data_IF_572384763493
#
_entry.id   IF_572384763493
#
_cell.length_a   1.000
_cell.length_b   1.000
_cell.length_c   1.000
_cell.angle_alpha   90.00
_cell.angle_beta   90.00
_cell.angle_gamma   90.00
#
_symmetry.space_group_name_H-M   'P 1'
#
loop_
_entity.id
_entity.type
_entity.pdbx_description
1 polymer ?
#
# COMPACT_ATOMS: atom_id res chain seq x y z
N UNK A 1 -33.64 -6.32 -4.64
CA UNK A 1 -33.29 -5.78 -3.19
C UNK A 1 -31.93 -6.91 -2.82
N UNK A 2 -30.93 -6.09 -2.17
CA UNK A 2 -29.37 -6.33 -1.67
C UNK A 2 -29.50 -6.69 -0.17
N UNK A 3 -30.59 -6.85 0.63
CA UNK A 3 -30.43 -6.62 2.13
C UNK A 3 -30.73 -7.87 2.40
N UNK A 4 -29.62 -8.06 3.41
CA UNK A 4 -29.54 -9.59 3.46
C UNK A 4 -29.54 -9.68 5.18
N UNK A 5 -30.37 -10.92 5.81
CA UNK A 5 -31.04 -10.95 7.56
C UNK A 5 -30.16 -11.91 8.25
N UNK A 6 -29.22 -11.79 8.84
CA UNK A 6 -28.77 -12.86 9.58
C UNK A 6 -28.01 -12.76 10.77
N UNK A 7 -28.22 -13.84 11.93
CA UNK A 7 -28.22 -13.67 13.39
C UNK A 7 -26.97 -13.01 13.44
N UNK A 8 -26.67 -12.32 14.69
CA UNK A 8 -25.29 -11.79 14.85
C UNK A 8 -24.90 -12.08 16.59
N UNK A 9 -24.05 -12.56 16.54
CA UNK A 9 -23.64 -12.28 17.92
C UNK A 9 -22.46 -11.94 18.30
N UNK A 10 -22.78 -10.85 19.38
CA UNK A 10 -21.40 -9.82 19.42
C UNK A 10 -21.26 -9.90 20.93
N UNK A 11 -19.86 -10.00 21.45
CA UNK A 11 -19.46 -9.73 22.84
C UNK A 11 -18.06 -8.63 22.97
N UNK A 12 -19.16 -7.91 23.79
CA UNK A 12 -18.31 -6.20 23.67
C UNK A 12 -17.73 -6.94 25.16
N UNK A 13 -16.29 -5.99 25.82
CA UNK A 13 -15.23 -5.89 26.47
C UNK A 13 -15.78 -5.30 27.50
N UNK A 14 -15.11 -4.97 28.66
CA UNK A 14 -15.24 -4.70 30.19
C UNK A 14 -14.93 -3.00 29.45
N UNK A 15 -13.97 -3.17 28.79
CA UNK A 15 -13.64 -1.16 28.43
C UNK A 15 -14.48 -0.58 27.07
N UNK A 16 -14.76 0.68 27.42
CA UNK A 16 -15.35 0.77 25.87
C UNK A 16 -14.78 0.90 24.90
N UNK A 17 -13.30 1.06 24.90
CA UNK A 17 -12.32 1.27 23.62
C UNK A 17 -11.64 -0.36 23.23
N UNK A 18 -11.47 -1.38 24.03
CA UNK A 18 -11.51 -2.52 23.78
C UNK A 18 -13.18 -3.69 23.05
N UNK A 19 -14.17 -2.54 23.84
CA UNK A 19 -15.94 -3.29 23.10
C UNK A 19 -15.81 -2.66 22.00
N UNK A 20 -15.41 -1.31 21.52
CA UNK A 20 -15.67 -1.25 19.81
C UNK A 20 -14.79 -1.82 18.67
N UNK A 21 -13.05 -2.05 19.32
CA UNK A 21 -12.80 -2.67 18.40
C UNK A 21 -13.11 -4.39 19.00
N UNK A 22 -13.17 -5.01 19.69
CA UNK A 22 -14.24 -5.99 19.53
C UNK A 22 -14.98 -6.61 18.85
N UNK A 23 -15.89 -5.29 18.72
CA UNK A 23 -17.56 -5.49 17.91
C UNK A 23 -16.76 -5.09 16.95
N UNK A 24 -15.97 -3.89 16.11
CA UNK A 24 -15.90 -4.01 14.95
C UNK A 24 -15.20 -5.01 14.16
N UNK A 25 -14.44 -6.16 14.92
CA UNK A 25 -13.42 -7.22 14.33
C UNK A 25 -14.68 -8.48 14.11
N UNK A 26 -15.76 -8.39 14.83
CA UNK A 26 -16.67 -9.40 14.91
C UNK A 26 -17.72 -9.39 13.85
N UNK A 27 -18.35 -7.62 13.46
CA UNK A 27 -19.13 -7.20 12.37
C UNK A 27 -17.82 -7.50 10.80
N UNK A 28 -16.84 -7.64 10.72
CA UNK A 28 -15.90 -7.37 10.11
C UNK A 28 -15.57 -8.87 9.91
N UNK A 29 -15.52 -9.74 10.88
CA UNK A 29 -15.39 -10.73 10.53
C UNK A 29 -16.44 -11.99 9.74
N UNK A 30 -18.10 -11.36 9.90
CA UNK A 30 -18.83 -11.89 8.88
C UNK A 30 -18.89 -12.18 7.65
N UNK A 31 -18.34 -13.22 6.93
CA UNK A 31 -18.19 -13.42 5.55
C UNK A 31 -19.37 -13.08 4.83
N UNK A 32 -19.17 -12.35 3.56
CA UNK A 32 -19.95 -11.81 2.43
C UNK A 32 -20.85 -10.78 2.98
N UNK A 33 -21.03 -10.40 4.77
CA UNK A 33 -21.79 -9.28 4.87
C UNK A 33 -23.20 -10.10 5.26
N UNK A 34 -23.21 -11.62 5.29
CA UNK A 34 -23.75 -12.58 5.96
C UNK A 34 -24.93 -12.82 5.00
N UNK A 35 -24.48 -12.72 3.75
CA UNK A 35 -25.24 -13.40 2.67
C UNK A 35 -25.71 -14.94 2.50
N UNK A 36 -24.21 -15.77 2.89
CA UNK A 36 -24.33 -16.87 3.12
C UNK A 36 -25.05 -17.73 4.08
N UNK A 37 -25.45 -16.91 5.07
CA UNK A 37 -27.01 -17.52 6.06
C UNK A 37 -28.23 -17.56 5.72
N UNK A 38 -28.17 -16.84 4.73
CA UNK A 38 -29.83 -17.34 3.87
C UNK A 38 -29.68 -17.95 3.33
N UNK A 39 -28.62 -18.23 2.05
CA UNK A 39 -28.20 -19.01 1.18
C UNK A 39 -28.18 -20.49 1.71
N UNK A 40 -27.67 -20.46 3.00
CA UNK A 40 -27.35 -21.80 3.55
C UNK A 40 -28.62 -22.04 4.48
N UNK A 41 -29.30 -21.36 4.95
CA UNK A 41 -30.95 -21.82 5.35
C UNK A 41 -31.85 -21.88 4.33
N UNK A 42 -32.00 -21.60 3.96
CA UNK A 42 -33.42 -21.77 2.77
C UNK A 42 -33.12 -22.36 1.34
N UNK A 43 -31.65 -22.38 1.16
CA UNK A 43 -31.16 -22.48 -0.37
C UNK A 43 -30.46 -24.15 -0.41
N UNK A 44 -29.70 -24.36 0.55
CA UNK A 44 -28.93 -25.63 0.71
C UNK A 44 -29.87 -26.50 1.19
N UNK A 45 -29.16 -27.76 0.96
CA UNK A 45 -29.51 -28.99 1.28
C UNK A 45 -30.05 -29.29 2.79
N UNK A 46 -30.95 -30.43 2.70
CA UNK A 46 -32.08 -30.06 4.04
C UNK A 46 -31.49 -30.23 5.39
N UNK A 47 -30.33 -30.86 5.21
CA UNK A 47 -29.16 -30.85 6.71
C UNK A 47 -28.40 -29.90 7.31
N UNK A 48 -28.17 -28.41 6.18
CA UNK A 48 -27.66 -27.44 6.51
C UNK A 48 -28.76 -26.89 7.16
N UNK A 49 -29.89 -26.64 6.66
CA UNK A 49 -31.52 -26.13 6.55
C UNK A 49 -31.70 -26.51 7.94
N UNK A 50 -32.16 -27.47 8.16
CA UNK A 50 -32.58 -28.47 9.90
C UNK A 50 -31.25 -27.81 10.75
N UNK A 51 -30.01 -27.99 10.57
CA UNK A 51 -29.00 -27.87 11.49
C UNK A 51 -29.66 -26.07 12.16
N UNK A 52 -29.37 -25.14 11.10
CA UNK A 52 -29.24 -23.61 11.07
C UNK A 52 -30.54 -23.23 11.89
N UNK A 53 -32.12 -24.10 11.42
CA UNK A 53 -33.48 -24.26 11.69
C UNK A 53 -33.35 -24.25 13.50
N UNK A 54 -32.28 -25.48 13.72
CA UNK A 54 -32.25 -25.74 15.47
C UNK A 54 -31.89 -25.07 15.79
N UNK A 55 -30.98 -24.14 15.56
CA UNK A 55 -30.40 -22.70 16.74
C UNK A 55 -31.35 -22.02 17.26
N UNK A 56 -31.46 -21.50 18.29
CA UNK A 56 -32.00 -20.35 18.56
C UNK A 56 -32.22 -19.13 17.77
N UNK A 57 -33.66 -18.56 17.72
CA UNK A 57 -33.77 -17.92 17.05
C UNK A 57 -33.77 -16.52 17.78
N UNK A 58 -32.85 -15.72 17.34
CA UNK A 58 -33.10 -13.54 17.47
C UNK A 58 -34.34 -13.22 17.53
N UNK A 59 -34.99 -12.56 18.99
CA UNK A 59 -35.78 -12.34 18.95
C UNK A 59 -35.93 -10.18 18.66
N UNK A 60 -34.83 -9.97 18.36
CA UNK A 60 -34.22 -8.44 18.48
C UNK A 60 -33.34 -8.54 17.44
N UNK A 61 -34.33 -7.58 16.04
CA UNK A 61 -34.08 -6.95 14.73
C UNK A 61 -33.00 -5.60 14.85
N UNK A 62 -31.85 -5.35 14.45
CA UNK A 62 -31.25 -4.02 14.30
C UNK A 62 -31.11 -3.94 13.26
N UNK A 63 -31.34 -3.04 12.07
CA UNK A 63 -31.00 -2.17 11.03
C UNK A 63 -30.55 -0.85 10.99
N UNK A 64 -29.39 -0.76 10.76
CA UNK A 64 -28.61 0.53 10.79
C UNK A 64 -29.17 1.40 8.81
N UNK A 65 -29.76 1.76 8.26
CA UNK A 65 -30.19 2.69 6.76
C UNK A 65 -29.29 3.46 6.49
N UNK A 66 -28.09 3.97 7.21
CA UNK A 66 -26.90 4.25 6.93
C UNK A 66 -27.56 6.05 6.85
N UNK A 67 -26.48 6.91 6.00
CA UNK A 67 -26.79 8.37 5.86
C UNK A 67 -27.24 8.61 4.24
N UNK A 68 -28.39 9.63 4.34
CA UNK A 68 -29.08 9.31 3.41
C UNK A 68 -29.31 11.52 2.80
N UNK A 69 -27.87 12.24 3.69
CA UNK A 69 -27.91 13.94 3.20
C UNK A 69 -27.29 14.07 1.86
N UNK A 70 -26.98 13.05 1.37
CA UNK A 70 -26.24 13.13 -0.29
C UNK A 70 -27.89 12.80 -1.23
N UNK A 71 -28.85 12.54 -0.83
CA UNK A 71 -29.66 11.64 -1.07
C UNK A 71 -30.92 13.04 -1.87
N UNK A 72 -30.34 13.71 -0.52
CA UNK A 72 -31.75 14.62 -0.77
C UNK A 72 -31.60 15.71 -0.16
N UNK A 73 -30.52 16.24 -0.97
CA UNK A 73 -30.19 17.85 -0.81
C UNK A 73 -30.90 18.81 -1.39
N UNK A 74 -31.06 20.33 -0.80
CA UNK A 74 -32.01 20.92 -1.38
C UNK A 74 -32.49 21.21 -2.80
N UNK A 75 -31.29 20.81 -3.33
CA UNK A 75 -31.72 20.67 -4.77
C UNK A 75 -31.86 19.28 -5.88
N UNK A 76 -32.36 18.55 -5.45
CA UNK A 76 -33.14 17.32 -5.24
C UNK A 76 -34.81 17.89 -5.84
N UNK A 77 -34.66 16.92 -6.91
CA UNK A 77 -36.29 16.73 -7.23
C UNK A 77 -37.43 16.18 -6.37
N UNK A 78 -36.76 15.79 -5.44
CA UNK A 78 -37.96 14.84 -4.97
C UNK A 78 -37.27 15.16 -2.89
N UNK A 79 -37.78 15.83 -2.06
CA UNK A 79 -37.82 16.58 -0.92
C UNK A 79 -38.37 15.66 0.10
N UNK A 80 -38.06 14.73 1.11
CA UNK A 80 -38.94 14.35 2.27
C UNK A 80 -39.81 15.50 2.95
N UNK A 81 -40.85 14.84 2.74
CA UNK A 81 -41.62 15.61 4.00
C UNK A 81 -42.38 15.15 5.32
N UNK A 82 -42.43 16.01 6.25
CA UNK A 82 -42.90 15.74 7.47
C UNK A 82 -44.02 15.22 7.69
N UNK A 83 -44.68 14.89 6.25
CA UNK A 83 -45.61 14.84 6.73
C UNK A 83 -46.15 13.27 6.83
N UNK A 84 -46.96 12.88 7.49
CA UNK A 84 -47.52 11.27 7.69
C UNK A 84 -48.39 10.83 6.57
N UNK A 85 -47.85 9.36 5.62
CA UNK A 85 -48.29 9.24 4.70
C UNK A 85 -49.63 8.26 5.56
N UNK A 86 -49.87 8.17 6.57
CA UNK A 86 -50.48 7.41 7.64
C UNK A 86 -49.82 6.19 7.86
N UNK A 87 -50.15 4.71 8.33
CA UNK A 87 -49.95 3.76 9.14
C UNK A 87 -49.09 3.01 7.94
N UNK A 88 -47.90 2.78 7.73
CA UNK A 88 -47.46 1.43 6.89
C UNK A 88 -47.79 0.48 7.08
N UNK A 89 -48.32 0.04 8.41
CA UNK A 89 -48.45 -1.74 8.81
C UNK A 89 -49.80 -1.92 9.71
N UNK A 90 -50.71 -2.64 9.39
CA UNK A 90 -51.99 -2.79 10.90
C UNK A 90 -51.31 -2.58 11.94
N UNK A 91 -51.58 -2.01 12.97
CA UNK A 91 -51.35 -1.95 14.60
C UNK A 91 -51.67 -3.10 15.14
N UNK A 92 -52.61 -4.46 14.28
CA UNK A 92 -52.65 -5.32 14.99
C UNK A 92 -51.91 -6.76 13.90
N UNK A 93 -51.24 -6.15 13.10
CA UNK A 93 -49.97 -7.07 12.61
C UNK A 93 -48.95 -7.87 13.27
N UNK A 94 -49.08 -9.46 13.23
CA UNK A 94 -48.21 -9.76 14.47
C UNK A 94 -46.72 -9.36 13.96
N UNK A 95 -46.05 -9.02 14.69
CA UNK A 95 -44.48 -8.66 14.72
C UNK A 95 -43.32 -9.66 14.35
N UNK A 96 -42.90 -9.42 13.14
CA UNK A 96 -41.46 -10.73 13.27
C UNK A 96 -40.74 -10.93 14.34
N UNK A 97 -40.60 -10.00 15.05
CA UNK A 97 -39.53 -9.75 16.09
C UNK A 97 -40.22 -9.13 17.29
N UNK A 98 -39.82 -9.59 18.64
CA UNK A 98 -40.34 -9.31 19.62
C UNK A 98 -39.79 -7.29 19.84
N UNK A 99 -39.10 -6.88 19.18
CA UNK A 99 -38.30 -5.51 19.53
C UNK A 99 -37.45 -5.34 18.01
N UNK A 100 -37.69 -4.32 17.48
CA UNK A 100 -37.05 -4.13 16.10
C UNK A 100 -36.27 -2.85 16.49
N UNK A 101 -34.72 -2.27 16.11
CA UNK A 101 -34.42 -0.82 16.12
C UNK A 101 -34.03 -0.96 15.04
N UNK A 102 -34.67 0.42 14.03
CA UNK A 102 -34.36 0.93 13.12
C UNK A 102 -33.31 2.27 12.94
N UNK A 103 -32.51 2.57 12.36
CA UNK A 103 -31.41 3.71 12.35
C UNK A 103 -31.14 4.19 11.42
N UNK A 104 -31.07 5.62 11.02
CA UNK A 104 -30.54 6.64 10.05
C UNK A 104 -30.33 7.84 10.28
N UNK A 105 -29.20 8.39 9.35
CA UNK A 105 -28.97 9.70 9.77
C UNK A 105 -29.52 10.60 8.48
N UNK A 106 -30.26 11.37 8.90
CA UNK A 106 -30.86 12.36 8.05
C UNK A 106 -31.17 13.98 8.52
N UNK A 107 -30.25 14.70 7.58
CA UNK A 107 -30.36 16.33 8.01
C UNK A 107 -29.58 16.49 8.89
N UNK A 108 -28.39 15.62 9.17
CA UNK A 108 -27.04 15.28 10.40
C UNK A 108 -27.71 14.87 11.28
N UNK A 109 -28.53 14.43 11.99
CA UNK A 109 -29.47 14.04 12.65
C UNK A 109 -29.48 12.34 12.41
N UNK A 110 -29.00 11.69 13.63
CA UNK A 110 -29.35 10.18 13.86
C UNK A 110 -30.36 10.13 14.92
N UNK A 111 -31.63 9.36 13.75
CA UNK A 111 -32.52 8.81 14.61
C UNK A 111 -32.90 7.46 14.70
N UNK A 112 -33.05 7.06 16.09
CA UNK A 112 -33.83 5.38 15.75
C UNK A 112 -35.15 5.13 16.22
N UNK A 113 -35.84 4.67 15.54
CA UNK A 113 -36.79 3.97 15.71
C UNK A 113 -37.49 2.75 16.45
N UNK A 114 -38.12 2.37 17.42
CA UNK A 114 -38.20 1.25 18.04
C UNK A 114 -39.50 0.96 17.80
N UNK A 115 -39.56 -0.14 17.73
CA UNK A 115 -41.01 -1.15 17.20
C UNK A 115 -40.86 -2.35 18.19
N UNK A 116 -42.12 -2.34 19.01
CA UNK A 116 -42.26 -3.71 20.27
C UNK A 116 -43.34 -4.28 20.06
N UNK A 117 -43.20 -5.20 20.58
CA UNK A 117 -44.64 -6.19 21.13
C UNK A 117 -45.33 -5.73 22.48
N UNK A 118 -46.54 -5.20 22.68
CA UNK A 118 -47.00 -4.49 23.88
C UNK A 118 -47.14 -6.07 24.38
N UNK A 119 -47.64 -7.03 24.17
CA UNK A 119 -47.67 -8.31 24.83
C UNK A 119 -46.27 -8.76 25.42
N UNK A 120 -45.18 -8.40 25.10
CA UNK A 120 -43.72 -8.83 25.58
C UNK A 120 -43.22 -7.71 26.71
N UNK A 121 -43.53 -6.63 26.17
CA UNK A 121 -42.96 -5.28 26.96
C UNK A 121 -43.74 -4.39 27.30
N UNK A 122 -43.57 -3.82 27.91
CA UNK A 122 -44.66 -2.60 28.94
C UNK A 122 -43.70 -1.44 28.31
N UNK A 123 -44.62 -0.17 27.78
CA UNK A 123 -43.71 0.87 27.41
C UNK A 123 -43.09 1.92 28.15
N UNK A 124 -43.18 2.11 29.54
CA UNK A 124 -41.95 2.39 30.25
C UNK A 124 -40.57 1.75 30.35
N UNK A 125 -40.84 0.37 30.25
CA UNK A 125 -39.38 -0.92 29.87
C UNK A 125 -39.08 -0.22 29.03
N UNK A 126 -39.63 -0.13 27.73
CA UNK A 126 -39.12 0.24 26.47
C UNK A 126 -38.29 1.61 26.32
N UNK A 127 -39.06 2.36 27.17
CA UNK A 127 -38.94 3.74 27.18
C UNK A 127 -37.39 3.96 28.33
N UNK A 128 -36.87 2.82 29.26
CA UNK A 128 -35.80 2.87 29.76
C UNK A 128 -34.83 2.48 28.97
N UNK A 129 -35.23 1.42 27.89
CA UNK A 129 -33.84 0.72 27.26
C UNK A 129 -33.72 2.10 25.97
N UNK A 130 -34.65 2.64 25.44
CA UNK A 130 -33.80 3.85 25.20
C UNK A 130 -33.15 4.94 25.58
N UNK A 131 -33.14 5.08 26.78
CA UNK A 131 -32.79 6.22 27.71
C UNK A 131 -31.26 5.92 28.08
N UNK A 132 -31.37 4.34 28.24
CA UNK A 132 -29.92 3.50 28.43
C UNK A 132 -29.01 3.65 27.50
N UNK A 133 -29.70 3.24 26.73
CA UNK A 133 -28.78 3.17 25.08
C UNK A 133 -28.47 4.51 24.48
N UNK A 134 -29.29 5.59 24.80
CA UNK A 134 -28.74 7.11 24.81
C UNK A 134 -27.70 7.32 25.40
N UNK A 135 -27.63 6.93 26.57
CA UNK A 135 -26.36 7.34 27.52
C UNK A 135 -25.21 6.31 26.94
N UNK A 136 -25.49 5.11 26.78
CA UNK A 136 -24.26 4.58 26.54
C UNK A 136 -23.85 5.19 25.05
N UNK A 137 -24.31 5.20 24.13
CA UNK A 137 -23.81 5.92 23.00
C UNK A 137 -23.40 7.28 23.04
N UNK A 138 -23.87 7.94 24.37
CA UNK A 138 -22.92 9.37 24.78
C UNK A 138 -21.63 8.82 25.43
N UNK A 139 -21.48 8.25 25.91
CA UNK A 139 -20.21 7.74 26.75
C UNK A 139 -18.87 7.26 25.66
N UNK A 140 -19.91 6.57 24.63
CA UNK A 140 -19.01 5.98 23.26
C UNK A 140 -18.56 7.21 22.47
N UNK A 141 -19.24 8.38 22.28
CA UNK A 141 -18.77 9.32 21.42
C UNK A 141 -17.68 10.00 22.23
N UNK A 142 -17.89 10.29 23.75
CA UNK A 142 -17.12 11.40 24.57
C UNK A 142 -15.52 10.01 24.46
N UNK A 143 -15.87 9.24 24.67
CA UNK A 143 -14.46 8.13 24.64
C UNK A 143 -13.82 8.11 23.55
N UNK A 144 -14.78 8.30 22.25
CA UNK A 144 -13.69 8.60 20.53
C UNK A 144 -12.99 10.08 20.65
N UNK A 145 -14.21 10.87 21.47
CA UNK A 145 -13.74 12.31 21.20
C UNK A 145 -12.40 13.00 21.78
N UNK A 146 -11.98 11.52 23.15
CA UNK A 146 -10.21 11.77 23.34
C UNK A 146 -9.33 11.58 22.56
N UNK A 147 -8.40 13.02 23.00
CA UNK A 147 -7.02 12.45 22.24
C UNK A 147 -6.27 11.19 22.39
N UNK A 148 -5.78 10.89 21.19
CA UNK A 148 -5.20 9.31 21.72
C UNK A 148 -5.51 8.15 21.58
N UNK A 149 -7.16 7.89 21.23
CA UNK A 149 -8.26 6.92 21.21
C UNK A 149 -8.41 6.63 20.01
N UNK A 150 -7.22 5.99 19.47
CA UNK A 150 -7.57 5.56 17.90
C UNK A 150 -8.07 4.07 18.30
N UNK A 151 -9.45 3.74 17.47
CA UNK A 151 -10.18 2.41 17.25
C UNK A 151 -9.24 2.13 15.72
N UNK A 152 -8.66 1.72 15.37
CA UNK A 152 -7.70 0.60 14.62
C UNK A 152 -7.92 -0.70 14.99
N UNK A 153 -8.00 -1.59 14.18
CA UNK A 153 -7.87 -2.50 14.25
C UNK A 153 -7.10 -3.55 13.22
N UNK A 154 -7.07 -4.87 13.24
CA UNK A 154 -5.94 -5.82 12.50
C UNK A 154 -7.16 -5.48 11.16
N UNK A 155 -8.31 -5.79 11.09
CA UNK A 155 -8.95 -5.56 10.20
C UNK A 155 -8.86 -4.26 9.02
N UNK A 156 -8.56 -3.37 9.80
CA UNK A 156 -8.23 -1.83 9.07
C UNK A 156 -6.88 -2.11 7.85
N UNK A 157 -6.35 -3.21 8.40
CA UNK A 157 -5.10 -3.61 7.39
C UNK A 157 -4.42 -4.77 6.82
N UNK A 158 -5.68 -5.29 6.03
CA UNK A 158 -6.06 -6.92 6.13
C UNK A 158 -5.12 -7.17 4.96
N UNK A 159 -3.97 -6.89 4.46
CA UNK A 159 -2.82 -7.42 3.86
C UNK A 159 -1.85 -7.67 4.76
N UNK A 160 -1.79 -6.93 6.39
CA UNK A 160 -0.86 -7.26 7.34
C UNK A 160 -1.50 -8.47 8.18
N UNK A 161 -0.92 -9.30 8.45
CA UNK A 161 -0.62 -10.41 9.39
C UNK A 161 -0.26 -9.68 10.96
N UNK A 162 -1.27 -9.29 11.68
CA UNK A 162 -1.14 -8.24 12.74
C UNK A 162 -2.22 -8.34 13.84
N UNK A 163 -1.38 -8.66 14.92
CA UNK A 163 -3.15 -8.54 16.32
C UNK A 163 -2.87 -7.51 16.99
N UNK A 164 -3.96 -7.06 17.33
CA UNK A 164 -4.15 -5.95 18.49
C UNK A 164 -2.91 -5.20 19.26
N UNK A 165 -2.40 -6.15 20.27
CA UNK A 165 -1.34 -5.62 21.09
C UNK A 165 0.10 -5.12 19.93
N UNK A 166 0.39 -5.84 18.51
CA UNK A 166 1.21 -5.41 17.74
C UNK A 166 0.59 -4.04 17.53
N UNK A 167 -0.59 -3.98 17.26
CA UNK A 167 -1.27 -2.53 15.89
C UNK A 167 -0.69 -1.37 17.46
N UNK A 168 -1.30 -1.68 18.82
CA UNK A 168 -1.33 -0.65 20.15
C UNK A 168 -0.08 0.03 20.04
N UNK A 169 1.14 -0.67 19.81
CA UNK A 169 2.15 -0.38 20.03
C UNK A 169 2.61 0.56 18.94
N UNK A 170 2.13 0.91 18.01
CA UNK A 170 2.51 1.88 16.93
C UNK A 170 1.39 3.03 16.75
N UNK A 171 2.36 4.03 16.45
CA UNK A 171 1.67 5.36 16.56
C UNK A 171 0.49 5.81 15.40
N UNK A 172 -0.54 4.93 15.38
CA UNK A 172 -1.46 4.76 14.32
C UNK A 172 -2.22 6.00 13.77
N UNK A 173 -2.70 6.99 14.98
CA UNK A 173 -2.77 8.26 14.14
C UNK A 173 -1.81 9.07 12.86
N UNK A 174 -0.38 8.62 13.00
CA UNK A 174 0.04 8.82 12.14
C UNK A 174 0.37 8.14 10.91
N UNK A 175 -0.11 6.55 10.81
CA UNK A 175 -0.48 5.78 9.94
C UNK A 175 -1.75 6.00 9.08
N UNK A 176 -1.14 5.77 7.48
CA UNK A 176 -2.48 5.50 6.39
C UNK A 176 -2.90 4.08 6.60
N UNK A 177 -1.77 3.53 6.30
CA UNK A 177 -1.68 2.09 5.69
C UNK A 177 -0.18 0.89 6.68
N UNK A 178 -1.22 -0.18 6.49
CA UNK A 178 0.50 -1.03 6.91
C UNK A 178 0.10 -2.20 5.57
N UNK A 179 1.36 -2.82 5.17
CA UNK A 179 1.17 -4.01 4.79
C UNK A 179 2.70 -5.00 4.52
N UNK A 180 2.59 -6.07 3.93
CA UNK A 180 4.04 -6.69 3.90
C UNK A 180 5.14 -5.94 2.40
N UNK A 181 6.27 -6.53 2.69
CA UNK A 181 7.19 -5.98 1.60
C UNK A 181 7.23 -7.19 0.18
N UNK A 182 7.32 -6.19 -0.64
CA UNK A 182 7.97 -7.20 -2.30
C UNK A 182 8.66 -8.06 -1.48
N UNK A 183 9.08 -9.17 -2.41
CA UNK A 183 10.19 -10.26 -2.16
C UNK A 183 11.24 -9.64 -2.80
N UNK A 184 11.79 -8.22 -3.59
CA UNK A 184 12.50 -7.16 -4.17
C UNK A 184 12.74 -6.84 -2.96
N UNK A 185 11.87 -5.97 -2.29
CA UNK A 185 12.18 -5.07 -0.71
C UNK A 185 12.66 -6.00 0.08
N UNK A 186 12.13 -6.94 0.52
CA UNK A 186 12.62 -8.17 1.35
C UNK A 186 14.19 -8.11 1.30
N UNK A 187 14.59 -8.66 0.42
CA UNK A 187 16.04 -8.92 -0.15
C UNK A 187 16.69 -7.93 0.25
N UNK A 188 16.17 -6.95 -0.43
CA UNK A 188 16.86 -5.18 -0.24
C UNK A 188 17.39 -4.78 1.49
N UNK A 189 16.42 -5.45 2.30
CA UNK A 189 15.73 -5.03 3.63
C UNK A 189 17.11 -5.83 4.31
N UNK A 190 16.95 -7.26 3.46
CA UNK A 190 18.01 -8.02 4.70
C UNK A 190 19.40 -7.97 4.45
N UNK A 191 19.54 -7.56 2.99
CA UNK A 191 21.05 -6.97 2.53
C UNK A 191 21.79 -5.65 3.40
N UNK A 192 20.65 -4.68 3.60
CA UNK A 192 21.26 -3.66 4.14
C UNK A 192 20.64 -3.61 6.13
N UNK A 193 20.61 -4.72 6.51
CA UNK A 193 20.52 -4.96 7.69
C UNK A 193 22.11 -5.80 8.11
N UNK A 194 22.42 -6.69 6.99
CA UNK A 194 23.65 -7.25 6.97
C UNK A 194 24.73 -6.48 6.74
N UNK A 195 24.55 -5.75 5.61
CA UNK A 195 26.00 -5.08 5.40
C UNK A 195 26.23 -3.65 5.73
N UNK A 196 25.48 -2.87 7.03
CA UNK A 196 25.62 -1.75 7.67
C UNK A 196 26.22 -0.50 6.94
N UNK A 197 27.78 -1.06 6.69
CA UNK A 197 28.72 -0.16 5.67
C UNK A 197 28.87 -0.04 4.71
N UNK A 198 28.43 -0.65 3.59
CA UNK A 198 28.34 -0.56 2.44
C UNK A 198 27.65 0.45 1.64
N UNK A 199 26.54 0.78 2.06
CA UNK A 199 25.52 1.64 1.29
C UNK A 199 24.90 1.44 0.35
N UNK A 200 25.11 0.56 -0.20
CA UNK A 200 25.08 -0.37 -1.60
C UNK A 200 23.76 -0.22 -2.37
N UNK A 201 22.57 0.14 -1.48
CA UNK A 201 21.61 0.39 -2.07
C UNK A 201 20.78 1.88 -1.64
N UNK A 202 21.84 3.10 -1.97
CA UNK A 202 21.73 4.46 -1.79
C UNK A 202 21.76 4.93 -3.10
N UNK A 203 20.89 5.32 -4.24
CA UNK A 203 20.72 5.55 -5.48
C UNK A 203 21.05 7.63 -4.78
N UNK A 204 21.88 8.43 -5.74
CA UNK A 204 22.19 9.57 -5.58
C UNK A 204 21.94 9.91 -7.15
N UNK A 205 21.35 11.40 -7.48
CA UNK A 205 21.13 11.75 -8.79
C UNK A 205 21.88 13.53 -8.09
N UNK A 206 22.88 13.80 -8.98
CA UNK A 206 23.37 14.84 -9.17
C UNK A 206 23.11 16.06 -10.59
N UNK A 207 22.95 17.02 -10.47
CA UNK A 207 22.60 17.94 -11.59
C UNK A 207 22.39 19.17 -11.57
N UNK A 208 23.31 20.04 -12.40
CA UNK A 208 22.94 21.38 -12.38
C UNK A 208 21.70 21.67 -12.77
N UNK A 209 21.26 22.91 -12.41
CA UNK A 209 20.00 23.42 -12.58
C UNK A 209 19.84 24.86 -12.78
N UNK A 210 19.34 25.59 -14.75
CA UNK A 210 19.76 26.59 -13.72
C UNK A 210 17.90 27.61 -14.08
N UNK A 211 17.71 28.58 -13.69
CA UNK A 211 16.90 29.56 -13.65
C UNK A 211 15.79 28.93 -12.37
N UNK A 212 16.02 28.11 -11.68
CA UNK A 212 15.35 27.40 -10.62
C UNK A 212 14.17 28.25 -9.43
N UNK A 213 13.53 28.39 -9.22
CA UNK A 213 12.32 28.49 -8.35
C UNK A 213 12.83 27.13 -7.45
N UNK A 214 13.73 27.96 -5.97
CA UNK A 214 13.62 26.88 -5.08
C UNK A 214 12.24 26.34 -4.23
N UNK A 215 11.37 27.51 -4.05
CA UNK A 215 10.04 27.39 -2.94
C UNK A 215 9.31 26.47 -3.99
N UNK A 216 9.45 26.82 -5.58
CA UNK A 216 8.15 26.09 -6.52
C UNK A 216 8.51 24.84 -6.28
N UNK A 217 9.90 24.77 -6.48
CA UNK A 217 11.03 22.93 -6.57
C UNK A 217 10.25 22.15 -5.54
N UNK A 218 10.31 23.12 -4.48
CA UNK A 218 10.29 22.67 -3.15
C UNK A 218 8.72 21.83 -3.21
N UNK A 219 7.59 22.45 -3.37
CA UNK A 219 6.52 22.49 -3.38
C UNK A 219 6.04 21.19 -4.61
N UNK A 220 6.55 21.53 -5.56
CA UNK A 220 6.27 19.90 -6.07
C UNK A 220 6.78 18.99 -6.10
N UNK A 221 7.61 18.33 -5.04
CA UNK A 221 8.41 17.43 -4.60
C UNK A 221 7.59 17.12 -3.27
N UNK A 222 7.39 18.00 -2.40
CA UNK A 222 6.21 17.81 -1.63
C UNK A 222 4.65 17.44 -2.27
N UNK A 223 4.42 17.80 -2.73
CA UNK A 223 2.92 17.62 -3.67
C UNK A 223 3.09 15.63 -4.15
N UNK A 224 4.56 15.54 -4.61
CA UNK A 224 4.63 14.43 -5.18
C UNK A 224 4.89 13.10 -3.89
N UNK A 225 5.41 13.33 -2.90
CA UNK A 225 5.56 12.55 -1.46
C UNK A 225 4.15 12.84 -1.04
N UNK A 226 3.28 13.32 -1.07
CA UNK A 226 1.69 13.74 -0.63
C UNK A 226 1.32 12.73 -1.56
N UNK A 227 1.68 12.46 -3.15
CA UNK A 227 0.78 11.56 -4.11
C UNK A 227 0.85 10.49 -3.91
N UNK A 228 1.87 10.21 -3.32
CA UNK A 228 2.67 8.25 -3.61
C UNK A 228 3.40 8.18 -2.61
N UNK A 229 2.21 7.04 -2.00
CA UNK A 229 2.11 6.42 -0.87
C UNK A 229 3.49 5.59 -0.24
N UNK A 230 4.41 5.00 -1.44
CA UNK A 230 5.39 4.39 -1.15
C UNK A 230 6.73 5.39 -0.95
N UNK A 231 6.19 6.35 -1.09
CA UNK A 231 7.64 7.35 -1.12
C UNK A 231 7.23 7.73 0.79
N UNK A 232 6.48 7.53 1.58
CA UNK A 232 5.93 7.47 2.57
C UNK A 232 6.21 6.53 3.61
N UNK A 233 7.14 5.81 2.78
CA UNK A 233 6.76 4.24 3.62
C UNK A 233 8.41 3.83 4.40
N UNK A 234 7.98 3.62 5.79
CA UNK A 234 9.17 3.33 6.64
C UNK A 234 8.76 1.72 6.79
N UNK A 235 10.16 1.17 7.15
CA UNK A 235 9.97 -0.35 7.02
C UNK A 235 9.82 -1.19 8.88
N UNK A 236 9.29 -2.09 9.08
CA UNK A 236 9.25 -2.77 10.70
C UNK A 236 9.59 -3.86 10.34
N UNK A 237 10.64 -4.61 10.89
CA UNK A 237 11.25 -6.06 10.92
C UNK A 237 11.64 -6.14 12.10
N UNK A 238 11.33 -5.68 13.06
CA UNK A 238 11.83 -5.81 14.57
C UNK A 238 10.23 -6.11 15.81
N UNK A 239 10.61 -7.22 16.76
CA UNK A 239 9.45 -7.17 17.45
C UNK A 239 9.30 -8.40 16.89
N UNK A 240 7.44 -9.11 17.80
CA UNK A 240 7.32 -10.12 17.19
C UNK A 240 6.23 -10.45 16.12
N UNK A 241 6.64 -9.51 14.62
CA UNK A 241 6.36 -9.85 13.72
C UNK A 241 6.50 -11.11 13.01
N UNK A 242 5.29 -11.64 11.96
CA UNK A 242 5.35 -12.84 11.65
C UNK A 242 6.50 -12.87 10.49
N UNK A 243 6.52 -11.08 9.77
CA UNK A 243 7.19 -10.99 9.06
C UNK A 243 7.49 -9.29 8.48
N UNK A 244 8.34 -9.07 7.90
CA UNK A 244 8.50 -7.81 7.46
C UNK A 244 7.50 -7.07 7.14
N UNK A 245 7.12 -5.47 7.38
CA UNK A 245 5.80 -4.43 6.92
C UNK A 245 6.56 -3.55 6.99
N UNK A 246 5.79 -2.78 5.59
CA UNK A 246 6.16 -1.62 5.20
C UNK A 246 5.23 -0.56 5.61
N UNK A 247 5.03 0.40 6.59
CA UNK A 247 4.12 1.13 7.30
C UNK A 247 4.15 2.12 6.32
N UNK A 248 2.73 3.22 5.84
CA UNK A 248 2.61 4.04 5.17
C UNK A 248 2.44 5.14 6.00
N UNK A 249 2.95 6.57 6.11
CA UNK A 249 2.15 7.73 6.93
C UNK A 249 1.71 8.43 6.09
N UNK A 250 0.80 9.00 7.11
CA UNK A 250 -0.69 9.68 6.42
C UNK A 250 -0.08 11.25 5.89
N UNK A 251 0.94 11.84 6.77
CA UNK A 251 1.91 13.12 5.90
C UNK A 251 2.94 12.95 6.52
N UNK A 252 4.07 13.21 5.69
CA UNK A 252 5.40 13.85 6.15
C UNK A 252 5.70 14.87 5.26
N UNK A 253 6.93 15.81 6.40
CA UNK A 253 8.04 16.88 5.61
C UNK A 253 8.72 15.99 4.50
N UNK A 254 8.66 17.06 3.37
CA UNK A 254 9.88 16.29 2.61
C UNK A 254 11.32 17.03 3.31
N UNK A 255 12.65 16.00 3.37
CA UNK A 255 13.52 17.10 4.08
C UNK A 255 14.48 17.58 2.56
N UNK A 256 14.12 18.54 2.76
CA UNK A 256 14.80 19.53 1.73
C UNK A 256 15.79 20.47 2.75
N UNK A 257 17.27 21.01 2.16
CA UNK A 257 18.47 21.98 2.43
C UNK A 257 18.30 22.56 1.50
N UNK A 258 18.51 23.79 2.21
CA UNK A 258 18.69 24.71 0.91
C UNK A 258 20.55 25.41 1.57
N UNK A 259 21.42 25.83 0.32
CA UNK A 259 22.74 26.00 0.85
C UNK A 259 22.75 26.97 -0.17
N UNK A 260 23.23 28.38 0.60
CA UNK A 260 24.24 29.51 -0.72
C UNK A 260 24.92 29.70 -0.30
N UNK A 261 26.07 29.29 -1.69
CA UNK A 261 27.69 29.21 -1.55
C UNK A 261 28.13 29.38 -3.07
N UNK A 262 27.46 30.97 -2.67
CA UNK A 262 27.56 31.95 -4.23
C UNK A 262 28.85 32.51 -3.60
N UNK A 263 29.90 32.61 -4.33
CA UNK A 263 31.48 33.28 -4.43
C UNK A 263 32.45 32.08 -3.58
N UNK A 264 31.47 30.84 -3.17
CA UNK A 264 32.69 30.10 -2.31
C UNK A 264 33.81 29.82 -2.95
N UNK A 265 35.07 29.52 -2.48
CA UNK A 265 36.33 28.60 -3.19
C UNK A 265 35.94 27.18 -3.18
N UNK A 266 36.68 26.32 -3.83
CA UNK A 266 36.69 25.54 -4.10
C UNK A 266 35.34 24.68 -4.28
N UNK A 267 34.74 25.28 -4.75
CA UNK A 267 33.36 24.82 -5.15
C UNK A 267 33.18 23.43 -5.75
N UNK A 268 33.97 23.18 -6.49
CA UNK A 268 33.38 21.32 -7.09
C UNK A 268 34.19 20.62 -5.99
N UNK A 269 35.53 20.41 -5.53
CA UNK A 269 35.18 19.74 -4.36
C UNK A 269 34.47 19.81 -3.19
N UNK A 270 33.71 20.87 -2.56
CA UNK A 270 32.66 20.88 -1.92
C UNK A 270 31.27 20.69 -2.20
N UNK A 271 31.67 20.65 -3.53
CA UNK A 271 29.50 19.84 -4.04
C UNK A 271 30.39 18.52 -3.67
N UNK A 272 31.39 17.52 -4.12
CA UNK A 272 32.17 16.54 -4.27
C UNK A 272 31.55 16.22 -2.75
N UNK A 273 32.21 16.75 -1.60
CA UNK A 273 32.24 16.41 -0.07
C UNK A 273 30.94 16.33 0.28
N UNK A 274 30.06 17.39 -0.04
CA UNK A 274 28.80 17.34 0.36
C UNK A 274 27.73 16.12 -0.23
N UNK A 275 27.91 15.42 -1.55
CA UNK A 275 27.62 14.14 -2.21
C UNK A 275 27.70 13.07 -1.71
N UNK A 276 29.06 12.90 -0.78
CA UNK A 276 29.79 11.84 -0.64
C UNK A 276 29.01 11.91 1.16
N UNK A 277 29.50 12.67 1.80
CA UNK A 277 28.70 12.92 3.19
C UNK A 277 27.12 12.77 3.02
N UNK A 278 26.29 13.17 2.48
CA UNK A 278 25.05 12.68 2.09
C UNK A 278 24.58 11.13 1.87
N UNK A 279 25.85 10.59 0.83
CA UNK A 279 25.77 9.29 1.05
C UNK A 279 26.37 8.32 1.90
N UNK A 280 27.00 8.77 2.96
CA UNK A 280 27.35 7.84 4.25
C UNK A 280 26.38 8.35 5.27
N UNK A 281 25.55 9.30 5.01
CA UNK A 281 24.94 9.37 5.78
C UNK A 281 23.70 8.57 6.15
N UNK A 282 23.66 7.73 4.81
CA UNK A 282 22.65 6.43 4.56
C UNK A 282 20.83 6.88 5.14
N UNK A 283 19.85 5.92 5.30
CA UNK A 283 19.10 6.25 5.81
C UNK A 283 18.61 4.95 6.89
N UNK A 284 18.01 5.71 7.89
CA UNK A 284 17.25 4.73 9.09
C UNK A 284 16.09 3.99 8.72
N UNK A 285 15.54 2.60 7.96
CA UNK A 285 15.24 2.13 7.45
C UNK A 285 13.32 2.63 7.75
N UNK A 286 13.43 2.70 9.31
CA UNK A 286 12.02 2.73 10.57
C UNK A 286 11.63 4.38 9.93
N UNK A 287 12.88 5.19 9.26
CA UNK A 287 12.35 6.64 10.07
C UNK A 287 11.91 7.09 8.20
N UNK A 288 10.81 7.18 8.25
CA UNK A 288 10.10 7.96 6.62
C UNK A 288 10.47 9.32 6.91
N UNK A 289 10.53 9.58 5.91
CA UNK A 289 11.01 9.38 4.49
C UNK A 289 12.40 9.13 3.71
N UNK A 290 12.40 7.50 3.34
CA UNK A 290 13.42 7.87 2.59
C UNK A 290 14.22 7.64 1.55
N UNK A 291 13.82 9.21 1.26
CA UNK A 291 14.52 10.06 0.32
C UNK A 291 15.20 11.40 1.00
N UNK A 292 15.84 12.38 0.31
CA UNK A 292 16.24 13.96 0.82
C UNK A 292 16.75 14.41 -0.01
N UNK A 293 16.73 15.67 -0.35
CA UNK A 293 16.94 16.53 -1.41
C UNK A 293 17.99 18.00 -0.49
N UNK A 294 18.85 17.92 -1.26
CA UNK A 294 20.12 19.24 -1.04
C UNK A 294 19.57 19.94 -2.15
N UNK A 295 19.51 21.47 -2.19
CA UNK A 295 19.70 22.33 -3.05
C UNK A 295 20.74 23.34 -2.81
N UNK A 296 21.81 23.75 -3.84
CA UNK A 296 22.99 24.34 -3.20
C UNK A 296 22.67 25.64 -4.59
N UNK A 297 22.94 26.67 -4.29
CA UNK A 297 22.61 27.74 -4.77
C UNK A 297 24.50 28.29 -5.20
N UNK A 298 25.05 28.35 -6.34
CA UNK A 298 26.12 28.24 -6.45
C UNK A 298 26.40 30.00 -7.38
N UNK A 299 24.87 30.56 -8.24
CA UNK A 299 25.49 31.88 -8.81
C UNK A 299 23.92 32.08 -8.84
N UNK A 300 23.59 33.39 -9.26
CA UNK A 300 22.59 33.86 -9.07
C UNK A 300 21.12 33.02 -9.75
N UNK A 301 21.60 32.24 -11.11
CA UNK A 301 20.67 31.26 -11.83
C UNK A 301 20.81 30.12 -11.60
N UNK A 302 21.96 29.73 -11.03
CA UNK A 302 22.74 28.42 -11.03
C UNK A 302 22.36 27.90 -9.89
N UNK A 303 22.12 26.75 -9.69
CA UNK A 303 21.94 25.43 -8.59
C UNK A 303 22.38 23.99 -9.02
N UNK A 304 22.71 23.93 -8.06
CA UNK A 304 23.23 21.83 -7.95
C UNK A 304 22.27 21.32 -6.63
N UNK A 305 21.81 20.34 -7.64
CA UNK A 305 20.49 19.42 -7.06
C UNK A 305 21.79 17.75 -6.71
N UNK A 306 21.42 17.92 -5.17
CA UNK A 306 21.75 16.48 -4.46
C UNK A 306 19.91 15.89 -4.29
N UNK A 307 20.09 14.93 -4.91
CA UNK A 307 18.51 13.78 -4.21
C UNK A 307 19.30 12.71 -4.40
N UNK A 308 18.93 12.10 -2.91
CA UNK A 308 19.52 10.73 -2.37
C UNK A 308 18.16 10.32 -1.90
N UNK A 309 18.32 9.20 -2.31
CA UNK A 309 16.67 7.78 -1.97
C UNK A 309 17.40 6.63 -1.56
N UNK A 310 16.78 5.94 -0.92
CA UNK A 310 16.74 4.30 -0.87
C UNK A 310 16.67 3.53 -1.74
N UNK A 311 16.67 2.55 -2.31
CA UNK A 311 16.46 1.80 -3.56
C UNK A 311 15.15 1.28 -3.69
N UNK A 312 14.74 0.81 -2.25
CA UNK A 312 13.89 -0.28 -1.34
C UNK A 312 12.45 0.54 -1.47
N UNK A 313 12.25 2.61 -1.86
CA UNK A 313 11.42 2.70 -2.36
C UNK A 313 11.19 2.78 -3.95
N UNK A 314 12.17 2.80 -4.88
CA UNK A 314 11.95 2.88 -6.28
C UNK A 314 12.96 2.30 -6.87
N UNK A 315 12.41 2.19 -8.10
CA UNK A 315 13.18 1.17 -9.17
C UNK A 315 13.27 2.32 -10.32
N UNK A 316 14.59 2.19 -11.66
CA UNK A 316 14.82 2.87 -12.46
C UNK A 316 13.42 3.39 -13.50
N UNK A 317 12.53 2.67 -13.50
CA UNK A 317 11.48 3.03 -14.22
C UNK A 317 10.63 4.00 -13.49
N UNK A 318 10.28 3.34 -12.10
CA UNK A 318 9.22 4.46 -11.52
C UNK A 318 10.80 6.07 -11.04
N UNK A 319 11.50 5.97 -10.60
CA UNK A 319 12.45 7.22 -10.42
C UNK A 319 12.53 8.37 -11.72
N UNK A 320 12.63 7.43 -12.53
CA UNK A 320 12.38 8.42 -13.92
C UNK A 320 10.85 9.23 -14.58
N UNK A 321 9.75 8.46 -14.31
CA UNK A 321 8.52 8.91 -13.69
C UNK A 321 8.40 9.87 -12.61
N UNK A 322 8.73 10.13 -11.49
CA UNK A 322 8.76 10.67 -10.39
C UNK A 322 9.16 12.06 -10.95
N UNK A 323 10.32 11.98 -11.27
CA UNK A 323 11.79 12.92 -11.87
C UNK A 323 10.61 14.16 -12.64
N UNK A 324 9.69 13.00 -14.14
CA UNK A 324 8.92 13.34 -14.83
C UNK A 324 7.53 14.27 -14.46
N UNK A 325 7.15 13.74 -13.37
CA UNK A 325 6.13 14.53 -12.52
C UNK A 325 6.59 15.39 -11.89
N UNK A 326 7.31 15.83 -11.17
CA UNK A 326 7.73 16.62 -10.33
C UNK A 326 8.14 17.65 -11.66
N UNK A 327 8.88 17.68 -12.08
CA UNK A 327 8.97 18.70 -13.67
C UNK A 327 8.02 19.43 -14.01
N UNK A 328 6.48 18.11 -13.99
CA UNK A 328 5.37 18.95 -14.66
C UNK A 328 4.70 19.68 -13.69
N UNK A 329 5.11 19.25 -12.63
CA UNK A 329 4.20 19.96 -11.52
C UNK A 329 4.83 21.08 -11.11
N UNK A 330 6.27 21.49 -11.25
CA UNK A 330 7.31 22.75 -11.21
C UNK A 330 6.60 23.41 -12.62
N UNK A 331 6.34 22.99 -13.72
CA UNK A 331 6.03 24.06 -14.77
C UNK A 331 4.68 24.52 -14.41
N UNK A 332 3.86 23.79 -13.68
CA UNK A 332 2.31 23.98 -13.67
C UNK A 332 1.14 23.58 -14.43
N UNK A 333 1.82 22.26 -15.19
CA UNK A 333 1.34 21.35 -16.03
C UNK A 333 0.43 20.39 -15.04
N UNK A 334 -0.68 20.05 -15.40
CA UNK A 334 -1.37 18.86 -14.73
C UNK A 334 -0.79 17.54 -14.85
N UNK A 335 -0.41 16.97 -13.52
CA UNK A 335 -0.06 15.39 -13.43
C UNK A 335 -0.98 14.86 -13.47
N UNK A 336 -0.87 13.72 -14.63
CA UNK A 336 -1.91 12.98 -14.78
C UNK A 336 -2.15 11.95 -13.20
N UNK A 337 -3.04 12.06 -12.95
CA UNK A 337 -3.21 10.93 -11.75
C UNK A 337 -2.54 9.87 -11.76
N UNK A 338 -2.06 9.55 -11.32
CA UNK A 338 -1.39 7.71 -11.29
C UNK A 338 -2.85 7.13 -10.87
N UNK A 339 -2.61 6.26 -11.68
CA UNK A 339 -4.18 5.04 -11.58
C UNK A 339 -3.51 3.70 -10.17
N UNK A 340 -3.38 3.64 -9.25
CA UNK A 340 -3.56 2.84 -8.54
C UNK A 340 -2.72 3.41 -7.30
N UNK A 341 -2.83 2.50 -6.42
CA UNK A 341 -1.56 2.38 -4.93
C UNK A 341 -0.94 1.25 -5.21
N UNK A 342 0.45 1.55 -4.35
CA UNK A 342 2.08 0.34 -4.07
C UNK A 342 1.13 -1.20 -3.65
N UNK A 343 0.24 -0.57 -2.90
CA UNK A 343 -0.67 -1.60 -1.96
C UNK A 343 -1.31 -2.67 -2.83
N UNK A 344 -1.93 -2.22 -4.00
CA UNK A 344 -2.52 -2.90 -5.02
C UNK A 344 -2.02 -3.91 -5.62
N UNK A 345 -0.26 -3.52 -5.69
CA UNK A 345 0.52 -4.66 -6.57
C UNK A 345 0.92 -5.39 -5.01
N UNK A 346 1.06 -5.20 -4.02
CA UNK A 346 1.31 -5.99 -3.22
C UNK A 346 0.45 -7.40 -2.71
N UNK A 347 -1.60 -6.56 -2.74
CA UNK A 347 -2.61 -7.20 -2.62
C UNK A 347 -2.38 -8.31 -4.00
N UNK A 348 -1.92 -7.86 -5.16
CA UNK A 348 -2.17 -9.12 -6.35
C UNK A 348 -0.88 -9.73 -6.36
N UNK A 349 -0.10 -9.77 -5.49
CA UNK A 349 1.30 -10.71 -5.39
C UNK A 349 0.73 -11.72 -4.21
N UNK A 350 0.48 -11.32 -3.28
CA UNK A 350 -0.57 -12.77 -2.03
C UNK A 350 -1.45 -13.39 -2.72
N UNK A 351 -2.37 -12.87 -3.80
CA UNK A 351 -3.11 -13.50 -4.68
C UNK A 351 -2.78 -14.11 -5.73
N UNK A 352 -1.53 -14.63 -5.97
CA UNK A 352 -0.98 -15.54 -6.45
C UNK A 352 -0.44 -16.74 -5.98
N UNK A 353 -0.86 -17.80 -6.67
CA UNK A 353 -1.54 -19.45 -6.35
C UNK A 353 0.82 -19.52 -6.44
N UNK A 354 1.24 -19.72 -5.55
CA UNK A 354 2.62 -20.02 -5.37
C UNK A 354 3.16 -21.17 -5.44
N UNK A 355 2.55 -22.08 -5.76
CA UNK A 355 2.33 -23.78 -5.42
C UNK A 355 2.54 -23.68 -7.42
N UNK A 356 2.05 -22.57 -8.24
CA UNK A 356 2.36 -22.80 -9.48
C UNK A 356 3.61 -22.50 -9.92
N UNK A 357 4.48 -21.45 -9.47
CA UNK A 357 5.63 -21.14 -9.58
C UNK A 357 6.50 -21.73 -9.29
N UNK A 358 6.49 -22.21 -8.22
CA UNK A 358 7.41 -23.29 -7.55
C UNK A 358 7.54 -24.61 -8.61
N UNK A 359 6.12 -25.00 -9.03
CA UNK A 359 6.34 -25.96 -9.98
C UNK A 359 7.20 -25.72 -11.21
N UNK A 360 6.98 -24.34 -12.05
CA UNK A 360 7.19 -23.83 -12.72
C UNK A 360 8.81 -24.18 -12.64
N UNK A 361 9.01 -23.24 -11.44
CA UNK A 361 11.05 -23.21 -11.07
C UNK A 361 11.38 -23.95 -10.74
N UNK A 362 11.02 -25.28 -10.17
CA UNK A 362 11.50 -26.89 -10.14
C UNK A 362 11.62 -27.52 -11.28
N UNK A 363 10.83 -27.51 -12.41
CA UNK A 363 10.99 -28.17 -13.49
C UNK A 363 12.02 -27.53 -14.47
N UNK A 364 12.23 -25.99 -14.04
CA UNK A 364 12.91 -25.55 -15.05
C UNK A 364 14.43 -25.46 -15.05
N UNK A 365 14.81 -25.72 -13.35
CA UNK A 365 16.15 -25.10 -13.27
C UNK A 365 16.29 -27.04 -12.64
N UNK A 366 15.78 -28.09 -12.87
CA UNK A 366 15.88 -29.38 -12.50
C UNK A 366 17.26 -30.30 -12.59
N UNK A 367 17.62 -29.44 -13.98
CA UNK A 367 18.96 -29.95 -15.06
C UNK A 367 20.33 -29.05 -14.85
N UNK A 368 19.72 -28.16 -13.31
CA UNK A 368 21.07 -27.42 -13.35
C UNK A 368 21.59 -28.14 -12.20
N UNK A 369 22.81 -28.57 -12.31
CA UNK A 369 23.29 -29.60 -11.45
C UNK A 369 24.78 -28.43 -10.52
N UNK A 370 24.98 -26.96 -11.08
CA UNK A 370 26.28 -26.75 -10.96
C UNK A 370 25.89 -24.97 -11.40
N UNK A 371 26.55 -23.77 -10.61
CA UNK A 371 26.37 -22.41 -11.08
C UNK A 371 27.08 -22.15 -12.20
N UNK A 372 27.00 -21.09 -12.86
CA UNK A 372 27.89 -20.79 -14.24
C UNK A 372 28.85 -20.53 -12.92
N UNK A 373 30.50 -21.20 -13.49
CA UNK A 373 31.27 -20.20 -12.90
C UNK A 373 32.44 -19.35 -13.18
N UNK A 374 31.96 -18.46 -14.32
CA UNK A 374 32.85 -17.67 -15.16
C UNK A 374 34.04 -16.85 -14.78
N UNK A 375 33.93 -16.78 -13.18
CA UNK A 375 35.35 -16.67 -12.48
C UNK A 375 36.51 -17.47 -12.57
N UNK A 376 36.11 -19.14 -12.72
CA UNK A 376 36.85 -19.83 -12.62
C UNK A 376 37.48 -20.20 -14.34
N UNK A 377 36.67 -19.92 -15.46
CA UNK A 377 37.14 -19.89 -16.33
C UNK A 377 38.22 -19.00 -17.02
N UNK A 378 37.85 -18.03 -16.64
CA UNK A 378 38.65 -16.76 -16.81
C UNK A 378 39.99 -16.33 -15.65
N UNK A 379 40.49 -17.58 -15.14
CA UNK A 379 41.19 -17.13 -13.94
C UNK A 379 42.43 -16.37 -14.12
N UNK A 380 42.75 -15.06 -13.05
CA UNK A 380 43.25 -14.24 -13.60
C UNK A 380 44.18 -14.39 -12.25
N UNK A 381 45.72 -13.25 -12.07
CA UNK A 381 46.20 -12.92 -11.02
C UNK A 381 45.32 -11.96 -10.65
N UNK A 382 45.26 -11.86 -9.45
CA UNK A 382 44.53 -10.69 -8.39
C UNK A 382 45.24 -9.85 -8.54
N UNK A 383 45.57 -8.51 -9.12
CA UNK A 383 46.59 -7.73 -8.86
C UNK A 383 46.02 -6.51 -7.51
N UNK A 384 44.47 -5.93 -7.80
CA UNK A 384 43.57 -5.07 -7.09
C UNK A 384 42.51 -5.25 -6.05
N UNK A 385 42.13 -5.42 -4.84
CA UNK A 385 41.42 -5.38 -4.11
C UNK A 385 39.70 -3.85 -4.38
N UNK A 386 38.80 -4.68 -4.43
CA UNK A 386 37.57 -3.64 -5.11
C UNK A 386 36.86 -3.94 -6.77
N UNK A 387 35.93 -3.02 -6.47
CA UNK A 387 35.43 -2.92 -7.90
C UNK A 387 35.58 -1.97 -9.26
N UNK A 388 35.56 -2.95 -10.23
CA UNK A 388 36.36 -1.94 -11.27
C UNK A 388 34.86 -1.62 -12.27
N UNK A 389 34.75 -0.77 -13.51
CA UNK A 389 33.69 -0.33 -14.20
C UNK A 389 34.30 -0.27 -16.16
N UNK A 390 33.62 -1.12 -16.91
CA UNK A 390 34.02 -1.11 -17.88
C UNK A 390 32.95 -0.87 -18.92
N UNK A 391 32.69 0.28 -19.71
CA UNK A 391 31.51 1.13 -20.43
C UNK A 391 31.91 0.74 -21.87
N UNK A 392 31.26 0.51 -22.96
CA UNK A 392 31.68 0.42 -24.25
C UNK A 392 30.10 0.68 -24.67
N UNK A 393 30.04 1.44 -26.30
CA UNK A 393 28.81 1.96 -26.77
C UNK A 393 29.10 1.29 -28.04
N UNK A 394 28.01 1.26 -28.40
CA UNK A 394 27.73 0.76 -29.89
C UNK A 394 27.19 2.20 -31.11
N UNK A 395 28.19 2.30 -32.19
CA UNK A 395 27.64 3.47 -32.95
C UNK A 395 25.94 3.50 -33.19
N UNK A 396 25.90 4.69 -33.62
CA UNK A 396 24.00 4.89 -33.94
C UNK A 396 23.92 3.61 -34.67
N UNK A 397 24.12 3.84 -35.74
CA UNK A 397 23.79 2.91 -36.77
C UNK A 397 24.10 1.26 -36.81
N UNK A 398 25.19 1.04 -36.14
CA UNK A 398 25.04 -0.47 -35.63
C UNK A 398 23.75 -0.71 -34.54
N UNK A 399 23.34 0.21 -33.63
CA UNK A 399 22.30 0.35 -32.80
C UNK A 399 20.97 0.13 -33.67
N UNK A 400 20.77 0.66 -34.60
CA UNK A 400 19.78 0.40 -35.45
C UNK A 400 19.51 -0.47 -36.19
N UNK A 401 20.83 -1.13 -36.66
CA UNK A 401 20.61 -2.30 -37.41
C UNK A 401 20.12 -3.40 -36.81
N UNK A 402 20.75 -3.54 -35.32
CA UNK A 402 19.87 -4.36 -33.97
C UNK A 402 18.73 -4.38 -34.01
N UNK A 403 18.26 -3.11 -34.14
CA UNK A 403 16.75 -2.72 -34.16
C UNK A 403 16.08 -3.28 -35.17
N UNK A 404 16.45 -3.09 -36.01
CA UNK A 404 15.81 -3.65 -37.48
C UNK A 404 15.33 -5.01 -37.41
N UNK A 405 16.69 -5.73 -37.20
CA UNK A 405 17.41 -7.14 -37.49
C UNK A 405 15.82 -7.82 -35.68
N UNK A 406 16.17 -7.17 -34.70
CA UNK A 406 14.71 -7.42 -33.68
C UNK A 406 13.51 -7.49 -34.35
N UNK A 407 13.24 -6.28 -34.96
CA UNK A 407 11.82 -6.54 -35.48
C UNK A 407 11.51 -6.85 -36.14
N UNK A 408 12.20 -7.05 -36.97
CA UNK A 408 12.07 -8.64 -38.34
C UNK A 408 12.18 -9.82 -38.20
N UNK A 409 12.64 -10.53 -37.31
CA UNK A 409 12.46 -11.80 -36.25
C UNK A 409 11.71 -11.63 -35.15
N UNK A 410 10.78 -10.96 -34.70
CA UNK A 410 10.08 -10.84 -33.89
C UNK A 410 10.60 -11.24 -32.07
N UNK A 411 11.80 -10.56 -31.94
CA UNK A 411 12.03 -10.27 -30.75
C UNK A 411 12.83 -9.14 -30.50
N UNK A 412 12.78 -9.23 -28.89
CA UNK A 412 13.15 -7.65 -28.43
C UNK A 412 14.66 -7.45 -28.72
N UNK A 413 15.47 -6.44 -28.32
CA UNK A 413 16.64 -5.83 -28.28
C UNK A 413 17.61 -6.66 -27.13
N UNK A 414 16.64 -6.61 -25.98
CA UNK A 414 17.18 -7.60 -24.76
C UNK A 414 17.55 -8.79 -24.56
N UNK A 415 16.49 -9.80 -25.74
CA UNK A 415 16.39 -11.04 -25.95
C UNK A 415 18.13 -11.24 -27.06
N UNK A 416 18.46 -9.98 -27.94
CA UNK A 416 19.98 -10.67 -28.34
C UNK A 416 20.75 -10.04 -27.20
N UNK A 417 21.26 -9.09 -26.55
CA UNK A 417 21.74 -9.19 -25.66
C UNK A 417 21.73 -10.41 -24.71
N UNK A 418 20.94 -10.78 -24.08
CA UNK A 418 20.62 -11.82 -23.07
C UNK A 418 21.87 -12.95 -23.84
N UNK A 419 20.99 -13.35 -25.64
CA UNK A 419 21.38 -14.40 -26.47
C UNK A 419 22.87 -14.45 -26.32
N UNK A 420 23.29 -13.21 -26.69
CA UNK A 420 25.12 -12.74 -26.74
C UNK A 420 25.72 -13.16 -25.19
N UNK A 421 25.55 -12.80 -24.22
CA UNK A 421 26.09 -12.91 -23.17
C UNK A 421 25.77 -14.49 -22.83
N UNK A 422 24.39 -14.71 -23.03
CA UNK A 422 24.56 -16.84 -23.12
C UNK A 422 25.78 -17.64 -23.88
N UNK A 423 25.92 -17.26 -25.14
CA UNK A 423 26.87 -17.35 -25.79
C UNK A 423 28.02 -17.32 -25.50
N UNK A 424 28.35 -15.93 -25.00
CA UNK A 424 29.85 -15.91 -24.31
C UNK A 424 30.53 -16.75 -23.24
N UNK A 425 29.10 -16.67 -21.97
CA UNK A 425 29.21 -17.95 -20.63
C UNK A 425 29.53 -18.71 -21.48
N UNK A 426 28.84 -19.38 -22.57
CA UNK A 426 29.13 -20.88 -23.15
C UNK A 426 30.68 -21.53 -23.20
N UNK A 427 30.86 -19.87 -23.92
CA UNK A 427 32.31 -20.55 -24.81
C UNK A 427 33.19 -20.72 -23.60
N UNK A 428 33.41 -19.16 -22.55
CA UNK A 428 34.40 -19.61 -21.74
C UNK A 428 34.20 -20.62 -20.84
N UNK A 429 32.59 -21.15 -20.14
CA UNK A 429 32.94 -22.04 -18.82
C UNK A 429 32.63 -23.66 -19.79
N UNK A 430 32.73 -23.85 -20.86
CA UNK A 430 32.67 -25.37 -21.61
C UNK A 430 30.82 -25.62 -21.07
N UNK A 431 29.86 -24.94 -20.30
CA UNK A 431 28.65 -25.61 -19.95
C UNK A 431 27.90 -25.27 -21.36
N UNK A 432 27.04 -26.80 -21.56
CA UNK A 432 26.07 -26.09 -22.63
C UNK A 432 24.92 -26.05 -21.95
N UNK A 433 24.58 -25.47 -20.59
CA UNK A 433 23.78 -24.51 -20.53
C UNK A 433 24.05 -23.36 -19.04
N UNK A 434 23.67 -22.58 -19.48
CA UNK A 434 24.42 -21.14 -18.60
C UNK A 434 23.09 -20.36 -17.89
N UNK A 435 23.20 -20.27 -16.38
CA UNK A 435 22.58 -19.29 -15.71
C UNK A 435 23.05 -18.43 -15.30
N UNK A 436 21.78 -16.75 -15.32
CA UNK A 436 22.32 -15.76 -14.59
C UNK A 436 21.22 -15.32 -14.29
N UNK A 437 21.33 -14.11 -13.22
CA UNK A 437 20.25 -13.50 -12.73
C UNK A 437 20.08 -12.19 -14.07
N UNK A 438 18.54 -12.48 -14.32
CA UNK A 438 18.06 -11.37 -15.06
C UNK A 438 17.38 -10.57 -14.57
N UNK A 439 17.46 -9.12 -14.71
CA UNK A 439 16.72 -8.02 -13.88
C UNK A 439 14.88 -8.11 -14.98
N UNK A 440 13.88 -8.47 -14.44
CA UNK A 440 12.64 -8.16 -15.49
C UNK A 440 11.75 -6.62 -14.79
N UNK A 441 11.13 -6.18 -15.36
CA UNK A 441 9.97 -5.31 -14.51
C UNK A 441 8.94 -6.38 -14.04
N UNK A 442 8.74 -6.17 -13.49
CA UNK A 442 7.56 -6.99 -12.44
C UNK A 442 6.21 -6.18 -12.16
N UNK A 443 6.01 -5.58 -13.59
CA UNK A 443 4.42 -4.75 -13.42
C UNK A 443 3.64 -5.64 -14.36
N UNK A 444 2.59 -6.46 -13.67
CA UNK A 444 1.72 -7.37 -14.18
C UNK A 444 0.45 -6.39 -14.92
N UNK A 445 0.58 -7.18 -16.01
CA UNK A 445 -0.11 -6.42 -16.92
C UNK A 445 -1.70 -6.33 -16.36
N UNK A 446 -2.12 -7.07 -15.39
CA UNK A 446 -3.94 -7.02 -14.97
C UNK A 446 -4.11 -6.40 -13.91
N UNK A 447 -2.63 -5.56 -13.56
CA UNK A 447 -3.35 -3.99 -12.95
C UNK A 447 -2.92 -2.90 -13.74
N UNK A 448 -4.65 -1.86 -13.67
CA UNK A 448 -4.61 -1.57 -14.73
C UNK A 448 -3.38 0.19 -14.33
N UNK A 449 -3.21 0.55 -14.96
CA UNK A 449 -2.19 1.97 -14.60
C UNK A 449 -1.10 1.18 -13.79
N UNK A 450 -0.76 -0.05 -14.18
CA UNK A 450 0.45 -0.43 -13.35
C UNK A 450 1.90 0.30 -13.62
N UNK A 451 1.76 0.55 -15.25
CA UNK A 451 2.86 1.71 -16.08
C UNK A 451 3.43 2.66 -15.32
N UNK A 452 2.12 3.21 -15.00
CA UNK A 452 2.25 4.62 -14.51
C UNK A 452 2.44 4.74 -12.60
N UNK A 453 2.28 3.85 -11.56
CA UNK A 453 2.51 3.67 -10.63
C UNK A 453 3.86 3.47 -10.81
N UNK A 454 4.05 4.52 -9.19
CA UNK A 454 5.65 4.59 -8.51
C UNK A 454 5.59 3.27 -7.25
N UNK A 455 6.77 2.96 -7.49
CA UNK A 455 7.19 1.79 -6.55
C UNK A 455 8.91 1.16 -7.01
N UNK A 456 9.09 0.08 -6.08
CA UNK A 456 9.69 -0.91 -6.68
C UNK A 456 8.96 -2.00 -7.06
N UNK A 457 9.37 -2.51 -8.52
CA UNK A 457 8.39 -3.67 -9.24
C UNK A 457 9.80 -4.06 -9.85
N UNK A 458 10.77 -3.71 -9.69
CA UNK A 458 11.63 -4.94 -10.79
C UNK A 458 11.95 -6.04 -9.58
N UNK A 459 12.21 -7.46 -10.53
CA UNK A 459 12.38 -8.61 -9.76
C UNK A 459 13.83 -8.91 -10.79
N UNK A 460 14.61 -9.97 -9.85
CA UNK A 460 15.85 -10.87 -10.54
C UNK A 460 15.41 -12.08 -10.73
N UNK A 461 15.28 -12.88 -11.88
CA UNK A 461 15.14 -13.77 -12.13
C UNK A 461 16.15 -14.55 -12.81
N UNK A 462 16.32 -15.78 -12.51
CA UNK A 462 17.13 -16.95 -13.12
C UNK A 462 17.32 -17.13 -14.41
#
# INVERSE_FOLDING_TARGET
WFTSLFPLRLTPAADLGESLKAIKEQLRGVPDKGVGYGLLRYLAGEEAAARLAALPQPRITFNYLGRFDRQFDGAALLVPTTESAGAAQDPCAPLANWLSIEGQVYGGELSLHWSFSREMFAEATVQRLVDDYARELHALIEHCCQEGNVGATPSDFPLATLHQEQLDRLPLARIEDIYPLSPMQHGMLFHSLYEQASGDYLNQLRVDVHGLDPARFRAAWQAALDSHDILRAGFLWQGDLEQPLQVIHKHLELPFAEHDWRGREALAEALDELAASERRRGFELEQAPLLRLVLVRMDEERYHLVYTHHHILLDGWSSAQLLGEVLARYTGEQAERTGGRYRDYIAWLQAQDKRVSEAFWKEQLAELLEPTRLAQAVAAEREQVGSGQFQRSLPPARTARLKTFAQRHAVTLNTLVQAAWSLLLQRYTGQDTVVFGATVAGRPAELAGIERQIGLFINTLP
#
